data_IF_802526527490
#
_entry.id   IF_802526527490
#
_cell.length_a   1.000
_cell.length_b   1.000
_cell.length_c   1.000
_cell.angle_alpha   90.00
_cell.angle_beta   90.00
_cell.angle_gamma   90.00
#
_symmetry.space_group_name_H-M   'P 1'
#
loop_
_entity.id
_entity.type
_entity.pdbx_description
1 polymer ?
#
# COMPACT_ATOMS: atom_id res chain seq x y z
N UNK A 1 -4.07 6.23 13.14
CA UNK A 1 -4.52 6.36 11.81
C UNK A 1 -3.95 5.07 10.90
N UNK A 2 -5.01 4.68 10.63
CA UNK A 2 -4.13 3.53 9.30
C UNK A 2 -4.10 4.30 8.07
N UNK A 3 -3.21 3.83 7.01
CA UNK A 3 -3.50 4.05 5.41
C UNK A 3 -4.80 3.41 5.11
N UNK A 4 -5.67 4.15 4.31
CA UNK A 4 -7.00 4.18 3.65
C UNK A 4 -6.79 3.57 2.24
N UNK A 5 -7.10 2.35 1.73
CA UNK A 5 -6.78 2.50 -0.07
C UNK A 5 -8.29 1.98 -0.19
N UNK A 6 -8.63 2.56 -1.61
CA UNK A 6 -9.90 1.46 -2.28
C UNK A 6 -9.69 1.89 -3.35
N UNK A 7 -9.77 0.00 -4.28
CA UNK A 7 -9.62 0.07 -5.38
C UNK A 7 -9.99 0.20 -6.49
N UNK A 8 -10.30 0.51 -7.79
CA UNK A 8 -11.36 0.73 -8.52
C UNK A 8 -11.11 -0.30 -9.81
N UNK A 9 -12.31 -0.24 -9.98
CA UNK A 9 -12.96 -1.33 -11.29
C UNK A 9 -11.63 -1.73 -12.32
N UNK A 10 -10.94 -0.69 -12.37
CA UNK A 10 -9.94 -0.32 -13.68
C UNK A 10 -8.41 -0.38 -12.16
N UNK A 11 -8.48 -0.08 -11.55
CA UNK A 11 -7.56 -0.53 -11.00
C UNK A 11 -7.10 -1.74 -9.45
N UNK A 12 -7.59 -2.65 -10.10
CA UNK A 12 -7.52 -4.36 -9.06
C UNK A 12 -6.59 -4.57 -8.56
N UNK A 13 -4.99 -4.16 -9.23
CA UNK A 13 -3.61 -4.83 -8.62
C UNK A 13 -3.26 -3.95 -7.84
N UNK A 14 -3.23 -3.53 -6.54
CA UNK A 14 -2.56 -2.34 -5.81
C UNK A 14 -1.22 -2.21 -6.33
N UNK A 15 -0.17 -3.15 -6.27
CA UNK A 15 1.13 -3.01 -6.40
C UNK A 15 1.39 -2.84 -7.79
N UNK A 16 0.67 -3.62 -8.56
CA UNK A 16 0.26 -4.13 -10.12
C UNK A 16 0.22 -2.31 -10.84
N UNK A 17 -0.80 -1.81 -9.96
CA UNK A 17 -0.67 -0.41 -10.44
C UNK A 17 0.19 0.75 -9.68
N UNK A 18 0.38 0.82 -8.46
CA UNK A 18 1.69 1.07 -8.23
C UNK A 18 3.57 1.34 -8.98
N UNK A 19 3.47 -0.11 -9.76
CA UNK A 19 4.29 -0.52 -10.05
C UNK A 19 4.07 0.22 -11.87
N UNK A 20 2.94 0.35 -12.07
CA UNK A 20 2.64 0.69 -13.94
C UNK A 20 3.21 2.37 -13.39
N UNK A 21 2.30 2.76 -12.77
CA UNK A 21 2.73 4.27 -12.55
C UNK A 21 4.00 4.40 -12.06
N UNK A 22 5.11 4.08 -11.24
CA UNK A 22 6.43 4.43 -10.72
C UNK A 22 6.99 4.42 -12.45
N UNK A 23 6.89 3.01 -13.21
CA UNK A 23 7.01 3.14 -14.72
C UNK A 23 7.16 4.37 -15.80
N UNK A 24 6.22 5.01 -15.27
CA UNK A 24 5.30 6.20 -15.90
C UNK A 24 5.97 7.50 -15.75
N UNK A 25 6.73 7.62 -14.20
CA UNK A 25 6.63 8.78 -13.13
C UNK A 25 7.22 9.46 -13.64
N UNK A 26 8.82 9.72 -14.19
CA UNK A 26 9.41 10.42 -15.55
C UNK A 26 9.82 11.48 -14.34
N UNK A 27 9.68 11.42 -13.05
CA UNK A 27 10.26 12.85 -12.09
C UNK A 27 10.97 12.78 -11.26
N UNK A 28 12.02 13.76 -11.11
CA UNK A 28 13.09 13.99 -10.05
C UNK A 28 13.47 15.04 -9.98
N UNK A 29 12.64 15.24 -8.30
CA UNK A 29 12.75 16.46 -7.63
C UNK A 29 12.19 16.43 -6.49
N UNK A 30 12.11 17.71 -5.64
CA UNK A 30 11.57 18.07 -4.11
C UNK A 30 10.18 18.05 -4.33
N UNK A 31 9.39 18.33 -5.44
CA UNK A 31 7.88 18.56 -5.83
C UNK A 31 7.44 20.10 -5.32
N UNK A 32 6.73 20.62 -5.45
CA UNK A 32 6.39 21.59 -5.51
C UNK A 32 5.00 22.43 -4.73
N UNK A 33 4.79 23.04 -3.58
CA UNK A 33 3.85 23.44 -2.93
C UNK A 33 2.72 24.61 -3.69
N UNK A 34 1.38 24.46 -3.20
CA UNK A 34 0.38 25.49 -3.64
C UNK A 34 -0.25 25.69 -2.68
N UNK A 35 -0.97 27.17 -2.20
CA UNK A 35 -0.51 28.32 -3.38
C UNK A 35 0.76 28.76 -2.71
N UNK A 36 1.73 28.57 -1.88
CA UNK A 36 2.34 29.13 -1.52
C UNK A 36 3.91 28.16 -1.25
N UNK A 37 5.31 28.84 -1.47
CA UNK A 37 6.28 28.36 -1.39
C UNK A 37 6.28 27.59 0.43
N UNK A 38 6.77 26.34 -0.04
CA UNK A 38 7.00 25.67 1.52
C UNK A 38 6.16 25.03 2.48
N UNK A 39 4.77 26.19 1.83
CA UNK A 39 3.58 25.83 2.80
C UNK A 39 2.19 25.83 1.67
N UNK A 40 1.30 25.15 2.00
CA UNK A 40 -0.27 25.19 1.48
C UNK A 40 -1.49 24.04 1.85
N UNK A 41 -1.70 23.97 1.05
CA UNK A 41 -2.88 23.12 1.05
C UNK A 41 -2.86 21.79 -0.29
N UNK A 42 -1.70 21.99 -1.20
CA UNK A 42 -1.33 21.30 -2.05
C UNK A 42 0.35 21.17 -1.91
N UNK A 43 0.66 19.76 -2.11
CA UNK A 43 2.22 19.47 -3.10
C UNK A 43 1.93 18.67 -3.93
N UNK A 44 2.78 18.63 -4.64
CA UNK A 44 2.60 17.77 -6.28
C UNK A 44 4.31 17.21 -6.39
N UNK A 45 4.22 16.20 -6.89
CA UNK A 45 5.38 16.05 -7.70
C UNK A 45 4.82 15.23 -9.15
N UNK A 46 5.83 15.22 -9.65
CA UNK A 46 5.34 15.02 -11.40
C UNK A 46 5.66 16.06 -12.26
N UNK A 47 6.01 15.44 -13.70
CA UNK A 47 6.18 16.70 -14.88
C UNK A 47 4.87 17.47 -14.55
N UNK A 48 4.61 18.49 -15.11
CA UNK A 48 3.72 19.34 -15.76
C UNK A 48 3.47 19.84 -17.00
N UNK A 49 4.46 19.27 -17.83
CA UNK A 49 4.09 19.66 -19.19
C UNK A 49 4.06 18.22 -19.97
N UNK A 50 3.58 18.24 -20.95
CA UNK A 50 3.36 17.19 -21.71
C UNK A 50 2.10 16.30 -21.03
N UNK A 51 1.18 15.18 -22.34
CA UNK A 51 0.29 14.59 -21.94
C UNK A 51 0.31 13.36 -21.23
N UNK A 52 1.38 12.97 -21.01
CA UNK A 52 1.92 11.32 -20.30
C UNK A 52 2.39 11.54 -19.14
N UNK A 53 2.15 12.39 -18.86
CA UNK A 53 2.39 13.00 -16.87
C UNK A 53 1.89 12.42 -16.08
N UNK A 54 2.74 11.48 -15.59
CA UNK A 54 2.59 10.29 -13.82
C UNK A 54 2.85 11.75 -13.06
N UNK A 55 1.99 11.41 -12.38
CA UNK A 55 2.07 12.43 -10.80
C UNK A 55 1.36 12.09 -9.82
N UNK A 56 1.93 12.86 -9.15
CA UNK A 56 1.06 12.21 -7.44
C UNK A 56 0.99 14.08 -7.08
N UNK A 57 -0.41 14.58 -6.14
CA UNK A 57 -0.39 15.27 -5.19
C UNK A 57 -1.26 15.15 -4.02
N UNK A 58 -0.33 15.24 -3.28
CA UNK A 58 -0.64 15.32 -1.68
C UNK A 58 -1.60 16.43 -1.25
N UNK A 59 -2.58 16.35 -0.63
CA UNK A 59 -3.74 17.32 -0.28
C UNK A 59 -3.58 17.27 1.22
N UNK A 60 -3.98 18.14 1.77
CA UNK A 60 -4.02 18.30 3.24
C UNK A 60 -3.11 19.88 4.02
N UNK A 61 -3.42 20.41 4.51
CA UNK A 61 -2.83 21.88 5.08
C UNK A 61 -1.22 21.57 6.05
N UNK A 62 -0.44 21.70 5.12
CA UNK A 62 1.07 21.18 5.23
C UNK A 62 1.72 22.02 5.12
N UNK A 63 3.14 22.31 6.19
CA UNK A 63 4.88 22.87 5.49
C UNK A 63 5.87 22.23 5.75
N UNK A 64 6.52 22.65 5.11
CA UNK A 64 8.33 22.34 4.61
C UNK A 64 8.71 22.93 6.14
N UNK A 65 9.45 21.68 6.84
CA UNK A 65 10.39 21.99 8.02
C UNK A 65 11.47 21.84 7.90
N UNK A 66 12.79 22.70 7.61
CA UNK A 66 14.24 22.70 7.52
C UNK A 66 14.76 21.90 8.37
N UNK A 67 15.59 20.87 8.47
CA UNK A 67 15.70 20.92 7.01
C UNK A 67 15.53 19.61 6.10
N UNK A 68 14.56 19.16 6.95
CA UNK A 68 14.05 18.07 6.17
C UNK A 68 12.64 17.45 6.90
N UNK A 69 11.28 17.46 6.34
CA UNK A 69 10.35 16.95 6.59
C UNK A 69 8.96 17.49 6.59
N UNK A 70 8.02 17.44 7.21
CA UNK A 70 6.67 17.99 7.29
C UNK A 70 6.15 18.45 8.40
N UNK A 71 4.75 19.67 8.58
CA UNK A 71 4.19 19.96 9.64
C UNK A 71 2.49 20.09 9.03
N UNK A 72 1.74 20.15 10.41
CA UNK A 72 0.49 20.28 9.94
C UNK A 72 -0.43 18.82 9.40
N UNK A 73 -1.21 18.33 8.68
CA UNK A 73 -2.26 17.76 8.23
C UNK A 73 -2.04 16.88 7.01
N UNK A 74 -2.04 15.84 6.48
CA UNK A 74 -1.87 15.19 5.63
C UNK A 74 -3.35 14.66 5.19
N UNK A 75 -4.10 14.64 4.01
CA UNK A 75 -5.20 13.65 4.14
C UNK A 75 -4.96 12.81 3.36
N UNK A 76 -4.80 13.19 1.79
CA UNK A 76 -4.27 12.00 0.93
C UNK A 76 -3.54 12.45 -0.32
N UNK A 77 -3.09 11.09 -0.85
CA UNK A 77 -1.88 11.08 -2.09
C UNK A 77 -3.09 10.99 -3.40
N UNK A 78 -3.24 11.11 -3.96
CA UNK A 78 -3.68 11.05 -5.69
C UNK A 78 -3.03 11.26 -6.36
N UNK A 79 -3.34 9.83 -6.97
CA UNK A 79 -2.25 9.02 -8.05
C UNK A 79 -2.49 9.17 -9.35
N UNK A 80 -1.89 9.30 -10.69
CA UNK A 80 -2.97 9.69 -11.74
C UNK A 80 -2.04 9.93 -13.11
N UNK A 81 -2.43 10.23 -13.86
CA UNK A 81 -1.58 10.72 -14.95
C UNK A 81 -2.45 12.30 -15.92
N UNK A 82 -1.70 12.85 -16.36
CA UNK A 82 -1.53 13.93 -17.31
C UNK A 82 -1.47 14.99 -15.59
N UNK A 83 -0.18 15.21 -14.78
CA UNK A 83 -0.82 16.30 -14.01
C UNK A 83 -0.51 17.83 -14.74
N UNK A 84 -1.48 18.77 -14.13
CA UNK A 84 -1.20 20.02 -15.08
C UNK A 84 -1.34 20.68 -13.39
N UNK A 85 -0.94 22.50 -13.70
CA UNK A 85 -1.07 23.25 -12.97
C UNK A 85 0.44 23.75 -12.97
N UNK A 86 0.29 24.52 -11.41
CA UNK A 86 1.08 25.11 -10.76
C UNK A 86 1.22 25.72 -9.49
N UNK A 87 2.37 26.30 -8.36
CA UNK A 87 2.74 26.88 -7.73
C UNK A 87 0.80 27.86 -7.47
N UNK A 88 0.90 28.72 -8.59
CA UNK A 88 -0.15 29.51 -8.01
C UNK A 88 -1.22 28.96 -8.35
N UNK A 89 -1.90 28.45 -9.13
CA UNK A 89 -3.20 27.40 -10.08
C UNK A 89 -3.98 26.57 -9.05
N UNK A 90 -2.77 25.98 -8.58
CA UNK A 90 -3.34 24.65 -7.61
C UNK A 90 -2.65 23.62 -8.84
N UNK A 91 -2.95 22.19 -8.36
CA UNK A 91 -2.29 21.45 -8.95
C UNK A 91 -3.62 19.77 -9.46
N UNK A 92 -3.99 19.64 -10.85
CA UNK A 92 -4.91 18.34 -10.99
C UNK A 92 -4.28 17.62 -11.77
N UNK A 93 -5.00 16.42 -12.12
CA UNK A 93 -4.61 15.52 -12.50
C UNK A 93 -6.00 15.29 -13.21
N UNK A 94 -5.88 14.75 -14.75
CA UNK A 94 -7.07 14.95 -15.86
C UNK A 94 -7.33 13.27 -15.89
N UNK A 95 -6.22 12.48 -15.50
CA UNK A 95 -6.98 10.78 -15.27
C UNK A 95 -6.35 10.39 -14.20
N UNK A 96 -7.66 10.72 -13.09
CA UNK A 96 -7.21 9.96 -12.14
C UNK A 96 -6.88 8.72 -11.62
N UNK A 97 -6.19 8.10 -11.20
CA UNK A 97 -5.91 6.61 -10.96
C UNK A 97 -6.17 6.26 -8.96
N UNK A 98 -5.48 5.30 -8.45
CA UNK A 98 -5.79 5.39 -7.19
C UNK A 98 -5.25 6.47 -5.96
N UNK A 99 -6.22 6.88 -5.03
CA UNK A 99 -5.83 7.47 -4.05
C UNK A 99 -5.92 6.57 -2.64
N UNK A 100 -4.79 7.17 -1.85
CA UNK A 100 -4.40 7.14 -1.00
C UNK A 100 -4.80 7.71 0.13
N UNK A 101 -6.28 7.42 1.28
CA UNK A 101 -6.12 8.33 2.58
C UNK A 101 -4.88 8.09 3.47
N UNK A 102 -4.49 9.30 4.09
CA UNK A 102 -3.01 9.06 4.86
C UNK A 102 -3.48 9.13 6.41
N UNK A 103 -2.95 7.97 6.99
CA UNK A 103 -3.18 8.06 8.35
C UNK A 103 -2.59 9.04 9.41
N UNK A 104 -1.77 8.66 10.00
CA UNK A 104 -0.77 9.02 11.44
C UNK A 104 0.34 9.96 10.63
N UNK A 105 0.14 10.69 9.81
CA UNK A 105 1.51 11.79 9.36
C UNK A 105 0.75 13.14 9.33
N UNK A 106 2.38 14.24 9.58
CA UNK A 106 3.45 13.49 8.77
C UNK A 106 4.39 12.94 10.31
N UNK A 107 4.91 12.12 10.15
CA UNK A 107 6.16 11.39 11.14
C UNK A 107 7.06 11.30 10.08
N UNK A 108 7.98 10.53 10.88
CA UNK A 108 9.61 10.34 10.73
C UNK A 108 9.69 9.52 8.91
N UNK A 109 8.90 8.22 8.87
CA UNK A 109 8.83 7.40 7.79
C UNK A 109 8.28 7.83 6.60
N UNK A 110 7.10 8.71 7.01
CA UNK A 110 6.24 9.39 5.83
C UNK A 110 6.90 10.60 5.44
N UNK A 111 7.77 11.07 5.85
CA UNK A 111 8.84 12.28 5.62
C UNK A 111 9.94 12.09 5.07
N UNK A 112 10.08 10.63 4.82
CA UNK A 112 11.56 9.71 3.83
C UNK A 112 10.63 9.31 2.73
N UNK A 113 9.07 8.59 2.92
CA UNK A 113 8.35 8.39 1.79
C UNK A 113 8.06 9.00 0.51
N UNK A 114 7.68 10.39 1.68
CA UNK A 114 7.66 11.46 0.08
C UNK A 114 8.66 12.41 -0.31
N UNK A 115 10.12 11.68 0.35
CA UNK A 115 10.89 11.86 -1.01
C UNK A 115 11.52 10.70 -1.41
N UNK A 116 11.03 9.52 -1.21
CA UNK A 116 11.55 8.57 -1.94
C UNK A 116 10.46 8.21 -3.52
N UNK A 117 8.99 8.93 -2.82
CA UNK A 117 8.28 8.95 -3.90
C UNK A 117 8.76 10.16 -5.20
N UNK A 118 8.99 11.53 -4.87
CA UNK A 118 9.36 12.49 -5.48
C UNK A 118 10.70 12.46 -6.18
N UNK A 119 11.57 11.22 -5.69
CA UNK A 119 12.68 10.80 -6.43
C UNK A 119 12.77 9.49 -7.31
N UNK A 120 11.61 9.43 -8.35
CA UNK A 120 11.88 8.78 -9.19
C UNK A 120 10.68 7.49 -8.86
N UNK A 121 9.74 8.34 -8.05
CA UNK A 121 8.49 7.27 -8.14
C UNK A 121 9.04 6.32 -6.72
N UNK A 122 9.01 6.48 -6.62
CA UNK A 122 9.88 5.14 -5.73
C UNK A 122 9.06 4.60 -4.19
N UNK A 123 8.29 3.57 -4.53
CA UNK A 123 7.40 3.04 -3.04
C UNK A 123 8.26 2.14 -2.15
N UNK A 124 9.56 1.41 -2.50
CA UNK A 124 10.67 1.07 -1.62
C UNK A 124 11.92 1.47 -1.04
N UNK A 125 11.58 3.04 -0.93
CA UNK A 125 12.87 4.21 -0.77
C UNK A 125 13.84 4.68 -1.36
N UNK A 126 14.45 4.44 -1.45
CA UNK A 126 15.91 5.33 -1.88
C UNK A 126 16.99 5.79 -1.20
N UNK A 127 18.22 5.84 -1.86
CA UNK A 127 19.21 6.64 -1.01
C UNK A 127 19.03 7.71 -1.46
N UNK A 128 19.55 8.88 -0.89
CA UNK A 128 19.09 10.40 -1.02
C UNK A 128 20.63 10.66 -1.45
N UNK A 129 20.90 11.91 -1.94
CA UNK A 129 22.35 12.35 -2.37
C UNK A 129 23.53 11.96 -1.36
N UNK A 130 22.79 12.88 -0.34
CA UNK A 130 23.66 12.68 1.36
C UNK A 130 24.21 10.90 1.45
N UNK A 131 23.61 10.16 0.94
CA UNK A 131 23.89 8.94 1.77
C UNK A 131 23.06 7.93 2.32
N UNK A 132 22.22 8.97 2.68
CA UNK A 132 21.01 8.66 3.89
C UNK A 132 20.12 7.74 3.29
N UNK A 133 19.57 6.73 3.66
CA UNK A 133 19.00 5.76 2.86
C UNK A 133 17.20 6.51 3.29
N UNK A 134 16.38 6.39 2.83
CA UNK A 134 15.16 7.10 2.70
C UNK A 134 14.09 5.56 3.09
N UNK A 135 12.85 5.71 3.22
CA UNK A 135 12.09 5.11 3.60
C UNK A 135 11.18 5.03 2.12
N UNK A 136 10.20 4.60 1.61
CA UNK A 136 9.18 4.41 1.00
C UNK A 136 7.94 4.10 1.44
N UNK A 137 7.09 4.11 0.44
CA UNK A 137 5.68 4.26 1.34
C UNK A 137 4.97 3.08 1.60
N UNK A 138 5.75 1.42 1.34
CA UNK A 138 5.61 0.60 1.54
C UNK A 138 6.10 0.27 3.46
N UNK A 139 6.97 1.07 3.70
CA UNK A 139 7.65 1.18 5.25
C UNK A 139 6.88 1.92 6.02
N UNK A 140 6.35 2.84 5.06
CA UNK A 140 5.18 3.89 5.81
C UNK A 140 3.56 3.01 6.24
N UNK A 141 3.42 2.26 4.97
CA UNK A 141 2.38 1.28 5.46
C UNK A 141 2.10 0.25 6.54
N UNK A 142 4.04 -0.22 6.27
CA UNK A 142 3.99 -1.21 7.64
C UNK A 142 4.17 -0.55 8.84
N UNK A 143 4.29 1.03 9.40
CA UNK A 143 4.47 1.46 10.19
C UNK A 143 2.97 1.41 10.71
N UNK A 144 2.06 2.40 9.48
CA UNK A 144 0.44 2.84 10.36
C UNK A 144 -0.33 1.47 10.40
N UNK A 145 -0.34 0.54 9.22
CA UNK A 145 -1.11 -0.58 9.02
C UNK A 145 -1.69 0.08 7.89
N UNK A 146 -2.98 -0.73 6.98
CA UNK A 146 -3.60 -0.64 5.81
C UNK A 146 -4.63 -0.71 6.27
N UNK A 147 -5.81 0.32 5.75
CA UNK A 147 -7.03 -0.42 5.12
C UNK A 147 -7.49 -0.30 3.60
N UNK A 148 -7.45 -1.63 3.25
CA UNK A 148 -7.49 -2.22 1.85
C UNK A 148 -9.03 -2.69 1.34
N UNK A 149 -9.75 -1.84 0.68
CA UNK A 149 -10.96 -2.43 -0.11
C UNK A 149 -11.12 -2.27 -1.68
N UNK A 150 -11.54 -3.88 -1.98
CA UNK A 150 -11.64 -4.53 -3.09
C UNK A 150 -13.04 -4.23 -3.71
N UNK A 151 -13.41 -4.60 -4.55
CA UNK A 151 -14.45 -4.08 -5.40
C UNK A 151 -15.46 -5.10 -5.49
N UNK A 152 -16.22 -5.16 -6.76
CA UNK A 152 -17.13 -6.77 -6.95
C UNK A 152 -16.34 -7.17 -8.17
N UNK A 153 -15.31 -7.43 -8.31
CA UNK A 153 -14.31 -7.98 -9.20
C UNK A 153 -13.23 -8.91 -8.76
N UNK A 154 -12.47 -9.72 -9.47
CA UNK A 154 -11.28 -10.44 -8.87
C UNK A 154 -10.59 -9.29 -8.81
N UNK A 155 -10.06 -8.49 -7.23
CA UNK A 155 -8.82 -8.28 -7.24
C UNK A 155 -7.48 -8.38 -6.27
N UNK A 156 -6.40 -8.08 -6.43
CA UNK A 156 -5.19 -8.10 -5.74
C UNK A 156 -4.99 -6.90 -4.29
N UNK A 157 -4.88 -7.56 -3.22
CA UNK A 157 -4.53 -6.98 -1.93
C UNK A 157 -3.69 -7.38 -1.42
N UNK A 158 -2.72 -6.24 -0.77
CA UNK A 158 -1.63 -6.60 -0.36
C UNK A 158 -1.18 -6.21 1.20
N UNK A 159 -0.93 -7.30 1.93
CA UNK A 159 -0.17 -6.66 3.73
C UNK A 159 1.44 -6.15 3.54
N UNK A 160 1.58 -5.12 4.12
CA UNK A 160 2.45 -4.72 4.22
C UNK A 160 3.32 -4.54 5.81
N UNK A 161 3.56 -5.41 5.98
CA UNK A 161 4.41 -5.90 7.10
C UNK A 161 3.60 -5.42 8.96
N UNK A 162 3.02 -4.38 8.61
CA UNK A 162 2.00 -4.02 9.55
C UNK A 162 0.86 -4.67 9.83
N UNK A 163 0.25 -4.01 10.78
CA UNK A 163 -1.93 -4.87 11.10
C UNK A 163 -2.49 -4.27 10.06
N UNK A 164 -2.83 -4.97 8.76
CA UNK A 164 -4.01 -4.64 7.59
C UNK A 164 -5.33 -5.38 7.77
N UNK A 165 -6.06 -4.64 7.25
CA UNK A 165 -7.22 -5.35 7.15
C UNK A 165 -7.59 -4.89 5.50
N UNK A 166 -7.65 -6.43 4.89
CA UNK A 166 -8.28 -6.75 3.75
C UNK A 166 -9.25 -7.00 3.40
N UNK A 167 -10.00 -6.12 2.36
CA UNK A 167 -11.44 -6.38 2.14
C UNK A 167 -11.12 -6.51 0.94
N UNK A 168 -12.03 -7.68 0.15
CA UNK A 168 -12.01 -8.10 -0.88
C UNK A 168 -13.28 -7.82 -1.88
N UNK A 169 -13.98 -7.37 -0.86
CA UNK A 169 -15.51 -7.01 -1.79
C UNK A 169 -15.85 -8.49 -1.81
N UNK A 170 -16.21 -8.58 -4.18
CA UNK A 170 -17.12 -9.61 -4.36
C UNK A 170 -15.98 -9.71 -5.72
N UNK A 171 -16.32 -11.22 -6.02
CA UNK A 171 -15.07 -11.46 -6.81
C UNK A 171 -13.89 -12.65 -6.52
N UNK A 172 -13.27 -13.54 -7.12
CA UNK A 172 -12.23 -14.19 -6.46
C UNK A 172 -11.40 -13.50 -6.56
N UNK A 173 -10.40 -13.24 -5.03
CA UNK A 173 -9.60 -12.19 -4.46
C UNK A 173 -8.58 -12.44 -4.34
N UNK A 174 -7.48 -11.91 -4.54
CA UNK A 174 -5.72 -12.36 -4.08
C UNK A 174 -5.26 -11.96 -3.09
N UNK A 175 -5.44 -12.19 -1.68
CA UNK A 175 -4.68 -11.66 -0.54
C UNK A 175 -3.27 -12.37 -0.88
N UNK A 176 -2.34 -11.06 -0.38
CA UNK A 176 -1.05 -11.29 -0.92
C UNK A 176 -0.49 -10.64 0.59
N UNK A 177 0.65 -11.70 0.97
CA UNK A 177 0.97 -11.63 2.39
C UNK A 177 2.85 -11.61 1.70
N UNK A 178 3.26 -11.06 1.52
CA UNK A 178 4.86 -10.60 1.44
C UNK A 178 5.53 -10.46 1.90
N UNK A 179 6.58 -10.66 2.79
CA UNK A 179 7.97 -9.94 3.68
C UNK A 179 8.71 -9.51 3.16
N UNK A 180 9.15 -9.95 1.46
CA UNK A 180 10.24 -8.97 0.83
C UNK A 180 9.61 -8.11 -0.49
N UNK A 181 8.17 -7.85 -0.26
CA UNK A 181 7.56 -6.68 -1.20
C UNK A 181 7.97 -5.46 -1.50
N UNK A 182 9.05 -5.02 -0.53
CA UNK A 182 9.48 -3.85 -0.19
C UNK A 182 11.72 -4.40 -0.97
N UNK A 183 11.59 -5.20 -1.03
CA UNK A 183 13.04 -5.94 -1.26
C UNK A 183 14.23 -6.48 0.10
N UNK A 184 12.99 -5.91 0.93
CA UNK A 184 14.13 -6.07 2.44
C UNK A 184 13.39 -6.78 3.64
N UNK A 185 13.60 -8.12 3.53
CA UNK A 185 13.07 -9.30 4.09
C UNK A 185 12.94 -8.49 5.63
N UNK A 186 11.57 -8.33 5.66
CA UNK A 186 10.54 -8.32 7.27
C UNK A 186 10.64 -9.68 7.84
N UNK A 187 10.53 -9.16 9.41
CA UNK A 187 11.11 -9.60 9.94
C UNK A 187 9.19 -10.55 10.45
N UNK A 188 8.42 -9.55 10.37
CA UNK A 188 6.95 -10.16 10.62
C UNK A 188 5.77 -9.43 9.27
N UNK A 189 4.56 -10.42 9.04
CA UNK A 189 3.61 -9.65 8.05
C UNK A 189 2.67 -8.98 9.22
N UNK A 190 2.66 -8.91 10.79
CA UNK A 190 1.68 -8.53 11.27
C UNK A 190 0.56 -8.70 11.20
N UNK A 191 -0.01 -8.62 12.18
CA UNK A 191 -1.78 -9.33 12.64
C UNK A 191 -2.73 -8.62 11.54
N UNK A 192 -3.21 -9.40 10.95
CA UNK A 192 -3.66 -8.87 9.52
C UNK A 192 -5.12 -9.38 9.58
N UNK A 193 -6.09 -8.67 9.09
CA UNK A 193 -7.76 -9.14 9.23
C UNK A 193 -8.34 -9.10 7.74
N UNK A 194 -8.69 -10.77 7.22
CA UNK A 194 -9.50 -10.95 6.23
C UNK A 194 -10.50 -10.33 6.08
N UNK A 195 -11.39 -9.75 5.22
CA UNK A 195 -12.90 -10.00 5.45
C UNK A 195 -13.45 -10.10 4.23
N UNK A 196 -14.74 -10.82 3.64
CA UNK A 196 -15.45 -11.02 2.31
C UNK A 196 -14.32 -12.56 1.76
N UNK A 197 -13.76 -12.94 2.64
CA UNK A 197 -12.21 -14.00 2.23
C UNK A 197 -14.26 -15.62 1.74
N UNK A 198 -13.91 -16.00 0.43
CA UNK A 198 -14.59 -16.96 0.04
C UNK A 198 -13.97 -18.16 -0.27
N UNK A 199 -14.14 -19.11 0.86
CA UNK A 199 -13.44 -20.24 0.85
C UNK A 199 -13.96 -21.26 -0.14
N UNK A 200 -13.00 -22.48 -0.54
CA UNK A 200 -13.01 -23.53 -1.23
C UNK A 200 -12.87 -23.86 -2.58
N UNK A 201 -13.01 -24.41 -3.59
CA UNK A 201 -12.37 -25.23 -4.94
C UNK A 201 -12.39 -23.56 -5.52
N UNK A 202 -13.40 -22.90 -5.51
CA UNK A 202 -13.75 -21.81 -6.76
C UNK A 202 -13.74 -20.37 -5.88
N UNK A 203 -13.17 -20.22 -4.35
CA UNK A 203 -13.10 -19.40 -3.76
C UNK A 203 -12.07 -18.64 -3.92
N UNK A 204 -11.49 -17.57 -3.08
CA UNK A 204 -10.51 -16.84 -3.14
C UNK A 204 -8.91 -17.50 -3.14
N UNK A 205 -7.72 -16.58 -2.79
CA UNK A 205 -6.65 -17.12 -2.84
C UNK A 205 -6.00 -16.28 -1.40
N UNK A 206 -5.43 -17.16 -0.55
CA UNK A 206 -4.14 -16.54 0.06
C UNK A 206 -2.99 -16.85 -0.51
N UNK A 207 -1.77 -15.92 -0.73
CA UNK A 207 -0.71 -15.72 -1.15
C UNK A 207 0.26 -15.49 -0.72
N UNK A 208 0.78 -16.67 0.48
CA UNK A 208 2.02 -16.92 1.04
C UNK A 208 3.32 -16.78 0.24
N UNK A 209 3.32 -15.53 0.36
CA UNK A 209 5.01 -15.33 0.11
C UNK A 209 6.05 -14.80 1.67
N UNK A 210 6.10 -16.08 2.37
CA UNK A 210 6.47 -15.96 3.43
C UNK A 210 8.03 -15.66 3.85
N UNK A 211 8.95 -16.34 2.56
CA UNK A 211 10.05 -16.82 2.70
C UNK A 211 10.73 -17.67 3.99
N UNK A 212 9.18 -18.84 3.89
CA UNK A 212 9.80 -19.37 5.58
C UNK A 212 9.49 -20.89 4.82
N UNK A 213 9.97 -22.21 5.36
CA UNK A 213 9.87 -23.35 4.87
C UNK A 213 9.19 -23.95 5.68
N UNK A 214 8.64 -23.52 7.15
CA UNK A 214 7.51 -23.52 8.20
C UNK A 214 5.87 -23.46 7.72
N UNK A 215 5.90 -22.98 6.48
CA UNK A 215 4.52 -22.50 6.05
C UNK A 215 4.53 -22.01 4.38
N UNK A 216 5.20 -23.62 3.78
CA UNK A 216 5.23 -23.85 2.66
C UNK A 216 4.07 -24.57 1.97
N UNK A 217 3.50 -25.41 2.93
CA UNK A 217 2.57 -25.74 2.15
C UNK A 217 0.83 -25.85 3.24
N UNK A 218 -0.03 -25.85 2.16
CA UNK A 218 -1.11 -26.51 2.48
C UNK A 218 -1.60 -26.94 4.22
N UNK A 219 -0.73 -28.30 4.32
CA UNK A 219 -0.91 -28.83 5.34
C UNK A 219 -0.48 -28.34 6.67
N UNK A 220 0.71 -27.99 6.28
CA UNK A 220 1.39 -26.86 7.29
C UNK A 220 0.84 -25.76 7.95
N UNK A 221 0.02 -24.68 7.10
CA UNK A 221 -0.72 -24.01 7.30
C UNK A 221 -2.05 -24.13 7.63
N UNK A 222 -2.76 -25.49 7.42
CA UNK A 222 -3.81 -25.83 8.02
C UNK A 222 -3.76 -26.44 9.37
N UNK A 223 -2.70 -27.01 9.32
CA UNK A 223 -2.03 -27.46 11.32
C UNK A 223 -1.92 -25.80 12.16
N UNK A 224 -1.49 -25.04 11.32
CA UNK A 224 -1.32 -23.58 11.93
C UNK A 224 -2.76 -22.80 12.35
N UNK A 225 -3.95 -23.65 11.56
CA UNK A 225 -5.28 -22.77 11.62
C UNK A 225 -5.63 -23.32 13.02
N UNK A 226 -6.57 -22.15 13.27
CA UNK A 226 -7.71 -22.71 14.56
C UNK A 226 -8.65 -21.80 13.92
N UNK A 227 -10.23 -22.64 14.68
CA UNK A 227 -11.22 -21.91 14.76
C UNK A 227 -11.31 -21.09 16.19
N UNK A 228 -11.57 -20.18 15.78
CA UNK A 228 -12.47 -19.48 16.97
C UNK A 228 -13.25 -18.30 16.59
N UNK A 229 -14.83 -18.60 17.33
CA UNK A 229 -15.78 -18.13 17.01
C UNK A 229 -16.37 -18.36 15.63
N UNK A 230 -16.96 -17.32 14.51
CA UNK A 230 -17.34 -17.73 13.45
C UNK A 230 -15.63 -17.37 12.13
N UNK A 231 -14.80 -17.16 13.04
CA UNK A 231 -13.50 -16.52 12.29
C UNK A 231 -12.39 -17.92 12.18
N UNK A 232 -11.68 -17.82 10.93
CA UNK A 232 -10.57 -18.60 11.53
C UNK A 232 -9.16 -18.01 11.76
N UNK A 233 -8.30 -18.10 12.23
CA UNK A 233 -7.37 -17.88 12.72
C UNK A 233 -5.68 -18.46 12.53
N UNK A 234 -5.16 -18.30 11.51
CA UNK A 234 -3.85 -18.48 10.85
C UNK A 234 -2.28 -17.97 11.88
N UNK A 235 -1.90 -19.13 12.31
CA UNK A 235 -1.16 -18.36 13.51
C UNK A 235 0.66 -18.87 12.86
N UNK A 236 1.71 -17.90 12.90
CA UNK A 236 3.26 -18.08 12.18
C UNK A 236 3.45 -17.83 13.24
N UNK A 237 3.36 -17.59 14.46
CA UNK A 237 4.60 -17.90 15.36
C UNK A 237 4.89 -16.40 15.58
N UNK A 238 6.30 -16.08 15.19
CA UNK A 238 6.81 -15.01 15.85
C UNK A 238 6.45 -14.07 14.16
N UNK A 239 6.18 -14.98 13.23
CA UNK A 239 5.79 -13.80 11.93
C UNK A 239 4.74 -12.98 11.64
N UNK A 240 3.42 -13.27 12.84
CA UNK A 240 2.46 -12.84 12.79
C UNK A 240 1.26 -13.73 13.07
N UNK A 241 -0.18 -13.60 12.17
CA UNK A 241 -1.64 -14.12 12.34
C UNK A 241 -1.99 -13.45 11.42
N UNK A 242 -3.03 -14.62 10.40
CA UNK A 242 -4.07 -14.01 9.92
C UNK A 242 -5.23 -14.02 10.05
N UNK A 243 -6.27 -13.24 10.40
CA UNK A 243 -7.77 -13.59 10.70
C UNK A 243 -8.31 -14.06 9.69
N UNK A 244 -9.03 -14.92 9.11
CA UNK A 244 -9.49 -15.10 8.35
C UNK A 244 -11.64 -14.85 9.11
N UNK A 245 -11.90 -13.66 8.89
CA UNK A 245 -13.23 -13.29 9.27
C UNK A 245 -14.36 -13.65 8.84
N UNK A 246 -15.08 -14.14 9.28
CA UNK A 246 -16.53 -15.47 9.46
C UNK A 246 -16.16 -16.70 8.37
N UNK A 247 -15.24 -17.07 8.46
CA UNK A 247 -15.00 -18.38 7.59
C UNK A 247 -14.76 -19.17 8.51
N UNK A 248 -15.01 -20.75 7.82
CA UNK A 248 -14.92 -21.91 8.80
C UNK A 248 -13.66 -22.82 8.55
N UNK A 249 -12.91 -22.79 9.48
CA UNK A 249 -11.62 -23.58 8.85
C UNK A 249 -11.60 -25.20 7.93
N UNK A 250 -12.97 -26.25 8.39
CA UNK A 250 -13.39 -27.12 7.52
C UNK A 250 -13.48 -26.48 6.14
N UNK A 251 -14.05 -25.33 5.64
CA UNK A 251 -14.26 -25.18 4.19
C UNK A 251 -13.29 -24.75 3.95
N UNK A 252 -11.67 -24.34 4.08
CA UNK A 252 -10.71 -24.00 3.59
C UNK A 252 -9.92 -25.38 2.76
N UNK A 253 -9.21 -25.32 1.66
CA UNK A 253 -8.54 -26.00 0.73
C UNK A 253 -7.47 -25.82 0.40
N UNK A 254 -6.98 -26.74 -0.27
CA UNK A 254 -5.28 -26.49 -0.51
C UNK A 254 -5.18 -25.66 -1.74
N UNK A 255 -6.05 -25.51 -2.67
CA UNK A 255 -6.87 -24.52 -3.95
C UNK A 255 -6.49 -23.46 -3.15
N UNK A 256 -7.48 -22.77 -2.34
CA UNK A 256 -7.18 -21.30 -1.41
C UNK A 256 -5.65 -21.00 -1.27
N UNK A 257 -4.79 -21.65 -1.17
CA UNK A 257 -3.52 -20.96 -0.90
C UNK A 257 -2.33 -21.38 -2.22
N UNK A 258 -1.84 -20.25 -2.23
CA UNK A 258 -0.59 -20.02 -3.60
C UNK A 258 0.68 -20.11 -2.21
N UNK A 259 1.63 -20.34 -3.02
CA UNK A 259 3.24 -20.98 -1.50
C UNK A 259 4.03 -20.36 -2.96
N UNK A 260 5.27 -19.56 -2.07
CA UNK A 260 6.22 -19.45 -3.13
C UNK A 260 7.16 -20.37 -3.51
#
# INVERSE_FOLDING_TARGET
MVATINLTTTNRDLVGYFTNWTNGFGYNGNGEFSPLPFSGNQWAAGNVAGTTNTGVIMNGNLAYVPPGGFTGTVNNLQFGTDLNGSAATGFSLATAGLTVQIGDAPNATFNGAVYSLSHGGSFTGVTSASGTAQPGFYDYFGEVGTVQNGTNREDKLYSFDGNDTLNGGAGRDTFVFDRDIDGALSTTIGHDTVTGFVAGATGDFINLQLQSTAFDTFAEVYAAATQVGANTVINFGTLGDITLSNVTKTALTADNFVFA
#
